data_IF_176410985577
#
_entry.id   IF_176410985577
#
_cell.length_a   1.000
_cell.length_b   1.000
_cell.length_c   1.000
_cell.angle_alpha   90.00
_cell.angle_beta   90.00
_cell.angle_gamma   90.00
#
_symmetry.space_group_name_H-M   'P 1'
#
loop_
_entity.id
_entity.type
_entity.pdbx_description
1 polymer ?
#
# COMPACT_ATOMS: atom_id res chain seq x y z
N UNK A 1 1.59 7.67 -16.59
CA UNK A 1 1.27 6.42 -16.15
C UNK A 1 2.66 6.18 -15.87
N UNK A 2 2.69 5.65 -14.72
CA UNK A 2 4.17 5.30 -14.09
C UNK A 2 4.66 3.57 -14.86
N UNK A 3 5.63 3.99 -14.81
CA UNK A 3 6.27 2.63 -15.90
C UNK A 3 7.67 2.51 -15.21
N UNK A 4 7.74 1.44 -14.07
CA UNK A 4 9.15 1.22 -13.61
C UNK A 4 9.93 0.68 -14.57
N UNK A 5 11.36 1.06 -15.22
CA UNK A 5 12.24 0.33 -15.82
C UNK A 5 12.93 -0.64 -14.92
N UNK A 6 13.22 -0.80 -13.59
CA UNK A 6 14.12 -1.03 -12.46
C UNK A 6 12.55 -1.61 -11.45
N UNK A 7 12.62 -3.50 -10.90
CA UNK A 7 11.70 -3.49 -9.93
C UNK A 7 12.04 -3.26 -8.88
N UNK A 8 11.51 -1.98 -7.96
CA UNK A 8 11.82 -0.95 -6.84
C UNK A 8 11.74 -2.36 -5.85
N UNK A 9 10.53 -2.97 -5.86
CA UNK A 9 10.44 -3.93 -4.40
C UNK A 9 9.95 -5.22 -5.03
N UNK A 10 10.88 -6.58 -4.86
CA UNK A 10 9.96 -8.13 -5.20
C UNK A 10 8.77 -7.80 -4.82
N UNK A 11 7.94 -8.46 -6.08
CA UNK A 11 6.82 -8.82 -6.28
C UNK A 11 6.40 -9.78 -5.44
N UNK A 12 7.46 -10.64 -5.18
CA UNK A 12 6.62 -11.85 -4.43
C UNK A 12 6.38 -11.38 -2.96
N UNK A 13 7.07 -11.00 -2.53
CA UNK A 13 7.53 -10.41 -1.16
C UNK A 13 6.28 -9.06 -0.79
N UNK A 14 5.89 -8.79 -1.48
CA UNK A 14 4.70 -7.79 -1.76
C UNK A 14 3.18 -8.65 -1.28
N UNK A 15 3.33 -9.80 -2.41
CA UNK A 15 2.19 -10.67 -2.86
C UNK A 15 1.81 -11.67 -1.71
N UNK A 16 2.73 -12.09 -0.92
CA UNK A 16 3.13 -12.59 -0.11
C UNK A 16 2.32 -11.84 0.98
N UNK A 17 2.61 -10.54 1.07
CA UNK A 17 2.53 -9.39 2.34
C UNK A 17 0.92 -9.04 1.91
N UNK A 18 0.14 -9.04 0.80
CA UNK A 18 -1.07 -8.79 0.51
C UNK A 18 -2.28 -8.73 1.54
N UNK A 19 -2.88 -7.97 1.87
CA UNK A 19 -4.05 -8.34 2.24
C UNK A 19 -5.35 -8.37 1.79
N UNK A 20 -5.88 -9.32 2.12
CA UNK A 20 -7.32 -9.83 1.52
C UNK A 20 -8.27 -8.59 1.72
N UNK A 21 -9.16 -7.69 0.91
CA UNK A 21 -10.35 -7.29 1.43
C UNK A 21 -11.22 -7.42 0.87
N UNK A 22 -12.80 -7.57 1.59
CA UNK A 22 -13.71 -8.17 1.23
C UNK A 22 -14.70 -6.82 0.29
N UNK A 23 -15.07 -7.05 -0.97
CA UNK A 23 -15.60 -6.21 -1.81
C UNK A 23 -16.82 -6.85 -2.27
N UNK A 24 -18.49 -6.65 -1.54
CA UNK A 24 -19.66 -7.59 -1.55
C UNK A 24 -19.14 -8.95 -1.30
N UNK A 25 -19.26 -9.81 -2.15
CA UNK A 25 -19.17 -11.29 -2.11
C UNK A 25 -17.90 -11.62 -2.87
N UNK A 26 -16.96 -10.52 -3.23
CA UNK A 26 -15.47 -10.69 -3.77
C UNK A 26 -14.58 -10.78 -2.83
N UNK A 27 -13.75 -11.45 -2.53
CA UNK A 27 -12.38 -11.18 -1.71
C UNK A 27 -11.12 -10.65 -2.41
N UNK A 28 -10.66 -9.87 -2.89
CA UNK A 28 -9.81 -8.85 -3.33
C UNK A 28 -8.45 -9.46 -2.26
N UNK A 29 -7.13 -9.65 -3.51
CA UNK A 29 -5.90 -9.22 -2.40
C UNK A 29 -5.45 -8.01 -2.87
N UNK A 30 -5.26 -7.05 -1.99
CA UNK A 30 -4.86 -5.49 -2.01
C UNK A 30 -2.85 -5.04 -1.44
N UNK A 31 -2.57 -4.28 -1.82
CA UNK A 31 -1.21 -4.43 -1.41
C UNK A 31 -1.46 -4.13 0.13
N UNK A 32 -0.56 -4.20 1.10
CA UNK A 32 -0.54 -3.90 2.31
C UNK A 32 -0.15 -1.99 2.43
N UNK A 33 -0.99 -1.72 3.30
CA UNK A 33 -0.74 -0.22 4.04
C UNK A 33 1.11 0.21 3.55
N UNK A 34 1.62 -0.52 4.67
CA UNK A 34 3.15 -0.91 4.67
C UNK A 34 3.98 -0.81 3.50
N UNK A 35 3.53 -1.87 2.67
CA UNK A 35 4.40 -1.89 1.29
C UNK A 35 3.69 -0.70 0.30
N UNK A 36 2.48 -0.28 0.58
CA UNK A 36 2.03 0.72 -0.30
C UNK A 36 3.14 2.27 0.03
N UNK A 37 3.30 2.34 1.29
CA UNK A 37 4.12 3.58 1.85
C UNK A 37 5.31 3.33 1.34
N UNK A 38 6.43 2.34 1.03
CA UNK A 38 7.47 1.73 0.53
C UNK A 38 7.23 1.95 -0.93
N UNK A 39 6.12 1.43 -1.80
CA UNK A 39 6.17 1.89 -3.20
C UNK A 39 6.42 3.02 -3.15
N UNK A 40 5.23 4.10 -2.37
CA UNK A 40 5.05 5.41 -2.74
C UNK A 40 6.67 6.07 -2.32
N UNK A 41 7.22 6.02 -1.58
CA UNK A 41 8.65 6.82 -0.96
C UNK A 41 9.75 6.13 -2.25
N UNK A 42 9.40 5.39 -2.98
CA UNK A 42 10.60 4.43 -3.96
C UNK A 42 10.23 5.52 -5.42
N UNK A 43 8.77 5.33 -5.57
CA UNK A 43 8.12 6.23 -6.59
C UNK A 43 8.76 7.76 -6.83
N UNK A 44 9.26 8.65 -5.80
CA UNK A 44 10.16 9.96 -5.40
C UNK A 44 9.02 10.75 -6.15
N UNK A 45 8.11 10.57 -5.90
CA UNK A 45 6.31 11.71 -5.86
C UNK A 45 7.06 12.34 -4.69
N UNK A 46 7.65 13.45 -4.59
CA UNK A 46 7.38 14.16 -3.40
C UNK A 46 6.78 15.11 -3.21
N UNK A 47 5.15 15.33 -3.85
CA UNK A 47 4.29 15.65 -3.82
C UNK A 47 3.26 15.10 -3.34
N UNK A 48 3.57 13.70 -2.24
CA UNK A 48 2.26 14.11 -1.00
C UNK A 48 2.62 13.30 0.21
N UNK A 49 3.45 14.17 0.74
CA UNK A 49 3.49 14.28 2.46
C UNK A 49 2.07 14.27 2.88
N UNK A 50 1.04 14.35 2.28
CA UNK A 50 -0.56 14.38 2.86
C UNK A 50 -0.81 12.67 2.20
N UNK A 51 -0.10 12.13 1.39
CA UNK A 51 -0.70 10.85 0.94
C UNK A 51 -0.09 9.67 2.70
N UNK A 52 0.84 10.01 2.56
CA UNK A 52 1.39 9.70 3.61
C UNK A 52 0.87 9.56 5.03
N UNK A 53 0.54 10.86 5.19
CA UNK A 53 -0.23 11.44 6.91
C UNK A 53 -1.80 10.72 6.59
N UNK A 54 -2.59 10.28 5.40
CA UNK A 54 -3.68 10.03 5.00
C UNK A 54 -3.39 8.44 5.80
N UNK A 55 -2.75 7.90 4.95
CA UNK A 55 -2.60 6.65 5.48
C UNK A 55 -2.13 5.95 6.75
N UNK A 56 -1.24 7.44 7.67
CA UNK A 56 -1.02 6.66 9.07
C UNK A 56 -2.26 6.84 9.57
N UNK A 57 -3.02 7.39 9.28
CA UNK A 57 -4.70 7.89 10.11
C UNK A 57 -5.08 6.48 9.67
N UNK A 58 -5.60 5.92 8.54
CA UNK A 58 -6.09 4.52 8.57
C UNK A 58 -5.70 3.58 8.61
N UNK A 59 -4.05 3.31 9.02
CA UNK A 59 -3.60 2.73 9.71
C UNK A 59 -3.93 2.85 11.44
N UNK A 60 -3.92 4.13 12.11
CA UNK A 60 -4.67 4.12 13.36
C UNK A 60 -6.43 4.03 13.70
N UNK A 61 -6.74 4.13 12.71
CA UNK A 61 -7.99 3.72 13.00
C UNK A 61 -8.47 2.08 13.03
N UNK A 62 -7.94 1.40 11.89
CA UNK A 62 -7.56 0.16 11.84
C UNK A 62 -7.11 -0.71 13.52
N UNK A 63 -6.20 -0.39 13.82
CA UNK A 63 -5.68 -0.21 15.20
C UNK A 63 -6.78 -0.29 16.12
N UNK A 64 -7.78 0.90 15.92
CA UNK A 64 -8.35 1.36 17.28
C UNK A 64 -9.85 0.28 17.29
N UNK A 65 -10.08 -0.15 15.80
CA UNK A 65 -10.93 -1.41 15.56
C UNK A 65 -10.84 -2.83 16.04
N UNK A 66 -9.60 -3.35 16.40
CA UNK A 66 -9.34 -4.19 16.87
C UNK A 66 -9.22 -4.80 18.75
#
# INVERSE_FOLDING_TARGET
MDVFIYEPVAYKKIKANSIKVRVGNISIPVVSIDDLIKLKKISGRQQDMEDIRALKKVKLHEKKKK
#
